data_IF_003629316364
#
_entry.id   IF_003629316364
#
_cell.length_a   1.000
_cell.length_b   1.000
_cell.length_c   1.000
_cell.angle_alpha   90.00
_cell.angle_beta   90.00
_cell.angle_gamma   90.00
#
_symmetry.space_group_name_H-M   'P 1'
#
loop_
_entity.id
_entity.type
_entity.pdbx_description
1 polymer ?
#
# COMPACT_ATOMS: atom_id res chain seq x y z
N UNK A 1 29.18 -11.35 -15.06
CA UNK A 1 28.42 -11.43 -14.22
C UNK A 1 28.36 -11.25 -12.39
N UNK A 2 27.05 -10.22 -12.45
CA UNK A 2 26.72 -10.31 -11.77
C UNK A 2 25.78 -11.10 -11.01
N UNK A 3 25.70 -12.12 -10.13
CA UNK A 3 24.46 -13.16 -9.65
C UNK A 3 23.47 -12.56 -9.81
N UNK A 4 22.08 -12.40 -10.33
CA UNK A 4 20.67 -12.01 -9.59
C UNK A 4 20.81 -12.61 -8.27
N UNK A 5 20.79 -12.02 -7.39
CA UNK A 5 20.31 -12.58 -5.74
C UNK A 5 18.67 -12.68 -5.72
N UNK A 6 18.35 -13.53 -6.34
CA UNK A 6 17.02 -13.86 -6.30
C UNK A 6 16.80 -14.23 -5.10
N UNK A 7 16.41 -13.69 -4.03
CA UNK A 7 15.81 -13.65 -3.20
C UNK A 7 14.53 -14.13 -3.29
N UNK A 8 14.25 -15.11 -2.81
CA UNK A 8 12.58 -15.55 -3.28
C UNK A 8 12.08 -14.54 -2.18
N UNK A 9 11.08 -14.01 -3.35
CA UNK A 9 9.94 -13.16 -2.89
C UNK A 9 9.32 -13.73 -2.00
N UNK A 10 8.87 -13.37 -0.80
CA UNK A 10 7.98 -13.91 -0.11
C UNK A 10 6.55 -14.32 0.08
N UNK A 11 6.21 -15.33 0.69
CA UNK A 11 4.24 -15.05 -0.18
C UNK A 11 3.93 -13.97 0.81
N UNK A 12 3.82 -13.01 -0.59
CA UNK A 12 2.60 -11.75 0.26
C UNK A 12 1.63 -11.63 0.26
N UNK A 13 0.99 -13.41 -0.11
CA UNK A 13 -1.08 -13.27 0.69
C UNK A 13 -0.66 -13.55 2.10
N UNK A 14 0.53 -13.52 2.73
CA UNK A 14 -0.03 -13.76 4.11
C UNK A 14 0.76 -12.42 4.61
N UNK A 15 0.19 -12.16 5.80
CA UNK A 15 -0.05 -10.84 6.72
C UNK A 15 1.28 -10.63 7.04
N UNK A 16 1.95 -11.36 7.67
CA UNK A 16 3.21 -11.31 8.59
C UNK A 16 3.88 -11.36 7.54
N UNK A 17 4.42 -11.40 6.26
CA UNK A 17 5.58 -11.35 5.38
C UNK A 17 5.33 -10.09 4.61
N UNK A 18 4.16 -9.66 4.28
CA UNK A 18 3.75 -8.29 3.78
C UNK A 18 4.17 -7.39 4.45
N UNK A 19 3.96 -7.39 5.57
CA UNK A 19 4.28 -6.74 6.49
C UNK A 19 5.93 -6.69 6.51
N UNK A 20 6.78 -7.08 6.99
CA UNK A 20 7.92 -7.25 7.08
C UNK A 20 8.64 -6.81 5.26
N UNK A 21 7.77 -7.32 4.24
CA UNK A 21 8.27 -6.81 2.92
C UNK A 21 7.75 -5.68 2.54
N UNK A 22 6.73 -4.80 3.39
CA UNK A 22 6.09 -3.34 3.02
C UNK A 22 7.19 -2.35 4.09
N UNK A 23 7.33 -2.81 5.19
CA UNK A 23 8.01 -2.36 6.54
C UNK A 23 9.48 -2.21 6.12
N UNK A 24 10.05 -3.01 5.01
CA UNK A 24 11.54 -2.49 4.69
C UNK A 24 11.97 -2.11 3.30
N UNK A 25 12.85 -2.20 3.01
CA UNK A 25 13.12 -1.60 1.20
C UNK A 25 14.19 -1.83 0.59
N UNK A 26 13.57 -3.22 -0.02
CA UNK A 26 14.79 -4.13 -0.73
C UNK A 26 15.19 -3.87 -1.96
N UNK A 27 16.20 -3.97 -2.45
CA UNK A 27 17.01 -3.73 -3.77
C UNK A 27 15.57 -3.98 -4.64
N UNK A 28 14.98 -3.41 -5.59
CA UNK A 28 14.54 -3.29 -6.92
C UNK A 28 14.65 -2.39 -7.93
N UNK A 29 14.34 -2.54 -9.28
CA UNK A 29 14.63 -1.86 -10.18
C UNK A 29 13.56 -0.65 -10.27
N UNK A 30 12.48 -0.95 -9.59
CA UNK A 30 11.57 0.49 -9.43
C UNK A 30 11.72 1.21 -7.93
N UNK A 31 12.54 0.66 -7.35
CA UNK A 31 13.34 1.57 -6.47
C UNK A 31 14.75 1.98 -6.74
N UNK A 32 14.45 4.21 -7.23
CA UNK A 32 15.01 4.52 -7.92
C UNK A 32 14.50 5.99 -7.42
N UNK A 33 15.37 7.13 -6.90
CA UNK A 33 15.46 8.60 -6.74
C UNK A 33 15.90 9.56 -8.39
N UNK A 34 16.91 8.32 -8.80
CA UNK A 34 16.78 9.59 -9.80
C UNK A 34 15.88 10.01 -10.81
N UNK A 35 15.51 11.73 -10.27
CA UNK A 35 14.88 12.94 -11.03
C UNK A 35 15.03 12.67 -12.75
N UNK A 36 16.12 12.59 -13.13
CA UNK A 36 16.14 12.28 -14.70
C UNK A 36 15.44 10.91 -15.68
N UNK A 37 15.76 9.79 -14.74
CA UNK A 37 15.05 8.60 -15.25
C UNK A 37 13.56 8.99 -14.72
N UNK A 38 13.18 9.34 -13.46
CA UNK A 38 11.59 9.59 -13.45
C UNK A 38 11.30 10.34 -14.08
N UNK A 39 11.80 11.72 -15.33
CA UNK A 39 11.26 12.30 -15.49
C UNK A 39 10.85 11.88 -17.15
N UNK A 40 11.27 10.83 -17.62
CA UNK A 40 10.83 9.85 -18.42
C UNK A 40 9.66 8.87 -18.50
N UNK A 41 9.34 8.55 -17.41
CA UNK A 41 8.15 7.96 -17.23
C UNK A 41 7.12 8.56 -16.91
N UNK A 42 7.13 9.44 -15.64
CA UNK A 42 6.41 10.13 -14.88
C UNK A 42 6.24 11.60 -15.39
N UNK A 43 4.62 11.69 -16.00
CA UNK A 43 4.34 12.97 -16.07
C UNK A 43 4.38 14.25 -15.14
N UNK A 44 4.60 15.32 -15.18
CA UNK A 44 5.17 16.74 -14.47
C UNK A 44 4.10 16.49 -13.24
N UNK A 45 3.38 16.26 -13.16
CA UNK A 45 2.04 15.72 -12.55
C UNK A 45 2.32 14.91 -10.84
N UNK A 46 2.88 13.70 -11.24
CA UNK A 46 3.38 12.54 -10.98
C UNK A 46 4.91 12.78 -10.66
N UNK A 47 5.86 13.69 -10.83
CA UNK A 47 6.87 13.86 -9.96
C UNK A 47 7.12 14.43 -8.83
N UNK A 48 6.11 15.16 -8.04
CA UNK A 48 5.65 15.92 -7.11
C UNK A 48 5.54 14.67 -5.94
N UNK A 49 6.18 13.48 -6.34
CA UNK A 49 5.89 12.52 -4.68
C UNK A 49 7.11 11.68 -5.33
N UNK A 50 8.47 11.65 -4.66
CA UNK A 50 9.73 11.13 -4.57
C UNK A 50 9.50 9.15 -4.23
N UNK A 51 8.02 9.69 -3.28
CA UNK A 51 8.36 8.16 -2.66
C UNK A 51 7.30 7.73 -2.94
N UNK A 52 6.99 7.06 -4.20
CA UNK A 52 6.43 6.08 -4.75
C UNK A 52 6.77 4.65 -4.55
N UNK A 53 7.86 4.22 -4.10
CA UNK A 53 8.25 2.77 -4.05
C UNK A 53 7.76 2.67 -2.42
N UNK A 54 7.66 3.44 -1.20
CA UNK A 54 7.46 2.98 -0.20
C UNK A 54 6.80 4.45 0.40
N UNK A 55 5.53 4.21 0.60
CA UNK A 55 4.61 5.77 0.88
C UNK A 55 3.68 5.49 2.35
N UNK A 56 3.84 6.69 3.15
CA UNK A 56 3.02 6.98 4.47
C UNK A 56 2.11 8.13 4.28
N UNK A 57 0.79 7.63 4.56
CA UNK A 57 -0.12 8.79 5.10
C UNK A 57 -0.48 8.32 6.63
N UNK A 58 -1.11 9.13 7.42
CA UNK A 58 -1.41 9.47 8.37
C UNK A 58 -2.72 9.89 8.91
N UNK A 59 -3.41 9.50 9.29
CA UNK A 59 -5.04 9.83 9.62
C UNK A 59 -5.05 10.21 11.49
N UNK A 60 -5.57 11.31 11.40
CA UNK A 60 -6.63 11.37 12.67
C UNK A 60 -7.73 10.64 12.50
N UNK A 61 -8.19 10.40 14.29
CA UNK A 61 -9.26 9.79 13.94
C UNK A 61 -10.84 10.26 13.28
N UNK A 62 -10.87 11.66 13.07
CA UNK A 62 -11.80 12.76 12.59
C UNK A 62 -11.30 12.56 11.47
N UNK A 63 -10.13 12.85 10.51
CA UNK A 63 -9.68 12.72 9.18
C UNK A 63 -10.49 11.26 8.63
N UNK A 64 -10.05 10.48 9.36
CA UNK A 64 -10.32 8.92 8.90
C UNK A 64 -12.04 8.38 8.64
N UNK A 65 -12.49 9.11 10.17
CA UNK A 65 -13.89 9.11 10.18
C UNK A 65 -14.64 9.87 8.88
N UNK A 66 -14.22 11.12 8.58
CA UNK A 66 -15.39 12.19 8.01
C UNK A 66 -14.76 11.99 6.09
N UNK A 67 -13.71 10.92 5.72
CA UNK A 67 -13.20 10.42 4.71
C UNK A 67 -13.92 9.64 4.52
N UNK A 68 -14.20 8.33 5.10
CA UNK A 68 -14.83 7.30 4.81
C UNK A 68 -16.31 7.57 4.57
N UNK A 69 -16.87 8.26 5.87
CA UNK A 69 -18.20 8.26 5.39
C UNK A 69 -18.32 9.29 4.00
N UNK A 70 -17.73 10.05 3.61
CA UNK A 70 -17.49 11.15 2.42
C UNK A 70 -17.24 10.13 1.18
N UNK A 71 -16.46 9.20 1.12
CA UNK A 71 -15.85 8.17 -0.07
C UNK A 71 -17.17 7.21 -0.25
N UNK A 72 -17.64 6.65 1.11
CA UNK A 72 -18.11 5.43 0.99
C UNK A 72 -20.17 5.84 1.29
N UNK A 73 -19.99 7.10 1.95
CA UNK A 73 -21.64 6.89 2.09
C UNK A 73 -22.20 6.84 3.39
N UNK A 74 -21.20 6.03 3.92
CA UNK A 74 -21.53 5.07 5.09
C UNK A 74 -20.74 5.90 6.50
N UNK A 75 -21.53 6.12 7.52
CA UNK A 75 -21.43 6.91 8.89
C UNK A 75 -21.04 5.51 9.52
N UNK A 76 -19.50 5.42 9.79
CA UNK A 76 -18.74 4.05 11.01
C UNK A 76 -19.09 4.86 12.04
N UNK A 77 -19.37 5.89 12.27
CA UNK A 77 -18.60 7.02 13.53
C UNK A 77 -17.48 6.38 13.81
N UNK A 78 -16.70 6.10 15.29
CA UNK A 78 -15.61 6.63 15.11
C UNK A 78 -15.14 4.75 14.83
N UNK A 79 -13.89 5.31 13.99
CA UNK A 79 -13.25 3.81 13.52
C UNK A 79 -12.39 3.36 14.94
N UNK A 80 -12.61 1.78 14.66
CA UNK A 80 -12.25 0.94 15.48
C UNK A 80 -10.75 0.22 15.22
N UNK A 81 -11.34 -0.18 13.94
CA UNK A 81 -9.85 -1.18 13.21
C UNK A 81 -9.95 -0.66 11.82
N UNK A 82 -9.05 -1.13 11.17
CA UNK A 82 -9.11 -1.45 9.82
C UNK A 82 -7.97 -2.53 9.84
N UNK A 83 -8.39 -3.81 8.97
CA UNK A 83 -7.91 -4.79 9.35
C UNK A 83 -8.05 -5.81 7.87
N UNK A 84 -6.75 -5.88 7.05
CA UNK A 84 -6.53 -6.65 6.38
C UNK A 84 -7.23 -8.22 6.10
N UNK A 85 -8.05 -8.69 5.69
CA UNK A 85 -8.58 -10.19 5.87
C UNK A 85 -8.21 -10.88 4.77
N UNK A 86 -7.69 -10.48 3.55
CA UNK A 86 -6.94 -11.17 2.26
C UNK A 86 -6.42 -10.15 1.56
N UNK A 87 -5.24 -11.12 0.98
CA UNK A 87 -4.11 -10.10 0.39
C UNK A 87 -3.42 -11.08 -1.10
N UNK A 88 -3.66 -10.61 -2.50
CA UNK A 88 -3.35 -11.15 -3.28
C UNK A 88 -1.93 -11.69 -3.30
N UNK A 89 -1.46 -12.65 -4.53
CA UNK A 89 0.01 -12.84 -4.57
C UNK A 89 0.77 -11.71 -4.47
N UNK A 90 0.47 -10.58 -4.72
CA UNK A 90 1.08 -9.19 -5.32
C UNK A 90 1.14 -8.38 -3.64
N UNK A 91 0.83 -8.78 -2.75
CA UNK A 91 0.95 -8.43 -1.56
C UNK A 91 -0.46 -6.85 -1.21
N UNK A 92 -0.85 -6.69 -2.57
CA UNK A 92 -2.02 -5.83 -2.58
C UNK A 92 -3.37 -6.26 -1.58
N UNK A 93 -3.98 -5.61 -1.02
CA UNK A 93 -5.36 -5.80 -0.31
C UNK A 93 -6.24 -6.20 -0.98
N UNK A 94 -7.32 -7.22 -0.97
CA UNK A 94 -8.58 -7.17 -1.88
C UNK A 94 -9.36 -7.38 -0.94
N UNK A 95 -9.83 -7.78 0.30
CA UNK A 95 -10.36 -7.93 1.30
C UNK A 95 -9.88 -6.80 2.61
N UNK A 96 -10.86 -5.69 3.19
CA UNK A 96 -10.35 -4.73 3.78
C UNK A 96 -11.67 -5.28 5.15
N UNK A 97 -11.12 -5.41 6.43
CA UNK A 97 -12.54 -5.01 7.29
C UNK A 97 -11.94 -3.81 7.96
N UNK A 98 -13.38 -2.73 7.70
CA UNK A 98 -13.31 -1.68 8.36
C UNK A 98 -14.71 -1.97 9.68
N UNK A 99 -14.30 -1.57 10.73
CA UNK A 99 -15.05 -1.59 11.91
C UNK A 99 -14.66 -0.31 12.43
N UNK A 100 -16.47 0.31 12.70
CA UNK A 100 -16.46 1.26 13.57
C UNK A 100 -17.31 0.77 14.62
N UNK A 101 -17.92 2.40 15.35
CA UNK A 101 -18.45 2.08 16.70
C UNK A 101 -20.10 2.08 16.00
N UNK A 102 -20.18 2.49 14.72
CA UNK A 102 -21.93 2.36 14.34
C UNK A 102 -22.02 1.21 13.41
N UNK A 103 -21.01 0.67 12.43
CA UNK A 103 -20.76 -0.24 11.60
C UNK A 103 -19.59 -1.12 11.31
N UNK A 104 -19.81 -2.29 10.44
CA UNK A 104 -18.74 -3.02 10.43
C UNK A 104 -18.89 -3.02 8.60
N UNK A 105 -18.12 -3.05 7.98
CA UNK A 105 -18.21 -3.73 6.67
C UNK A 105 -17.03 -4.18 6.30
N UNK A 106 -16.98 -5.24 5.48
CA UNK A 106 -15.74 -5.61 4.58
C UNK A 106 -16.03 -4.79 3.08
N UNK A 107 -15.17 -4.28 2.55
CA UNK A 107 -14.50 -3.70 1.63
C UNK A 107 -13.80 -4.45 0.92
N UNK A 108 -14.15 -5.03 -0.53
CA UNK A 108 -13.26 -5.54 -1.17
C UNK A 108 -13.35 -5.38 -2.51
N UNK A 109 -12.61 -5.41 -3.20
CA UNK A 109 -11.42 -4.68 -4.55
C UNK A 109 -10.53 -4.00 -4.50
N UNK A 110 -9.23 -4.19 -4.63
CA UNK A 110 -8.48 -3.31 -4.86
C UNK A 110 -8.50 -1.83 -5.28
N UNK A 111 -9.46 -1.37 -5.96
CA UNK A 111 -9.92 0.14 -6.32
C UNK A 111 -10.43 0.72 -5.47
N UNK A 112 -11.68 0.09 -4.42
CA UNK A 112 -12.67 0.40 -3.77
C UNK A 112 -11.96 0.80 -2.52
N UNK A 113 -10.75 0.01 -1.75
CA UNK A 113 -10.39 0.19 -1.19
C UNK A 113 -9.60 1.48 -1.04
N UNK A 114 -8.88 1.48 -1.92
CA UNK A 114 -7.71 2.63 -2.47
C UNK A 114 -8.89 3.64 -2.68
N UNK A 115 -10.10 3.97 -2.97
CA UNK A 115 -10.78 5.24 -2.97
C UNK A 115 -11.37 5.84 -1.50
N UNK A 116 -11.39 5.03 -1.06
CA UNK A 116 -12.28 4.89 0.53
C UNK A 116 -11.20 5.56 1.55
N UNK A 117 -10.50 5.24 1.20
CA UNK A 117 -9.20 5.99 2.04
C UNK A 117 -8.24 7.11 1.44
N UNK A 118 -8.82 7.63 0.29
CA UNK A 118 -8.27 8.75 -0.46
C UNK A 118 -8.97 10.00 -0.53
N UNK A 119 -8.60 11.16 -1.02
CA UNK A 119 -9.64 11.93 -1.74
C UNK A 119 -8.99 11.70 -3.13
N UNK A 120 -8.23 11.21 -3.40
CA UNK A 120 -7.87 11.05 -5.07
C UNK A 120 -7.53 9.59 -5.12
N UNK A 121 -7.00 8.68 -4.52
CA UNK A 121 -6.82 7.62 -4.70
C UNK A 121 -5.43 6.97 -3.89
N UNK A 122 -5.44 6.12 -2.88
CA UNK A 122 -3.97 5.80 -2.37
C UNK A 122 -3.34 4.87 -3.73
N UNK A 123 -2.09 5.28 -3.66
CA UNK A 123 -0.91 4.98 -4.41
C UNK A 123 -1.35 3.33 -4.92
N UNK A 124 -1.39 2.16 -3.97
CA UNK A 124 -2.04 0.87 -4.13
C UNK A 124 -2.37 0.46 -3.04
N UNK A 125 -3.29 -0.43 -2.78
CA UNK A 125 -3.21 -0.98 -1.88
C UNK A 125 -3.01 -2.01 -0.59
N UNK A 126 -1.37 -2.41 -1.24
CA UNK A 126 0.10 -2.86 -0.63
C UNK A 126 0.11 -2.04 0.39
N UNK A 127 -0.78 -2.15 0.96
CA UNK A 127 -0.51 -1.16 2.85
C UNK A 127 -0.89 -2.46 3.79
N UNK A 128 0.39 -1.94 5.46
CA UNK A 128 -0.11 -2.36 6.84
C UNK A 128 -0.59 -1.11 7.50
N UNK A 129 -1.28 -1.71 8.31
CA UNK A 129 -1.42 -0.49 9.40
C UNK A 129 -1.47 -0.17 10.69
N UNK A 130 -1.05 0.97 11.48
CA UNK A 130 -0.43 0.85 12.81
C UNK A 130 -1.50 1.84 13.78
N UNK A 131 -1.69 0.80 14.31
CA UNK A 131 -2.99 2.06 15.58
C UNK A 131 -2.12 2.85 15.91
N UNK A 132 -2.50 4.20 16.20
CA UNK A 132 -2.45 5.07 17.70
C UNK A 132 -3.18 5.35 18.50
N UNK A 133 -2.61 4.97 19.47
CA UNK A 133 -3.68 5.43 21.11
C UNK A 133 -3.36 6.78 21.49
N UNK A 134 -4.35 7.30 22.14
CA UNK A 134 -3.76 8.15 23.31
C UNK A 134 -3.12 7.47 24.43
N UNK A 135 -2.29 8.20 25.28
CA UNK A 135 -1.47 8.07 26.17
C UNK A 135 -2.74 7.92 27.53
N UNK A 136 -3.20 7.46 28.50
CA UNK A 136 -3.73 7.36 29.20
C UNK A 136 -3.62 8.66 30.08
N UNK A 137 -4.45 9.43 30.33
CA UNK A 137 -4.25 10.63 31.09
C UNK A 137 -3.40 10.66 32.46
N UNK A 138 -2.51 11.18 32.73
CA UNK A 138 -1.41 10.98 34.09
C UNK A 138 -2.36 11.32 34.95
N UNK A 139 -3.35 12.24 34.87
CA UNK A 139 -4.31 12.41 35.88
C UNK A 139 -4.88 11.33 36.47
N UNK A 140 -4.42 10.89 37.91
CA UNK A 140 -4.86 9.40 38.10
C UNK A 140 -6.56 9.32 38.81
N UNK A 141 -7.34 9.64 37.88
CA UNK A 141 -8.29 9.29 38.04
C UNK A 141 -9.06 8.05 37.27
N UNK A 142 -8.47 6.82 38.37
CA UNK A 142 -9.22 5.64 38.07
C UNK A 142 -10.44 5.40 37.35
N UNK A 143 -10.85 6.26 35.81
CA UNK A 143 -11.75 5.74 34.82
C UNK A 143 -11.22 4.41 34.37
N UNK A 144 -12.30 2.75 35.30
CA UNK A 144 -11.87 2.13 34.62
C UNK A 144 -12.82 1.82 34.05
N UNK A 145 -11.85 1.87 32.24
CA UNK A 145 -13.04 1.44 31.21
C UNK A 145 -13.80 0.53 31.24
N UNK A 146 -15.13 0.90 30.70
CA UNK A 146 -16.05 -0.15 31.43
C UNK A 146 -15.84 -1.60 30.80
N UNK A 147 -16.34 -2.48 31.24
CA UNK A 147 -15.39 -3.95 31.05
C UNK A 147 -15.82 -4.36 29.26
N UNK A 148 -16.73 -3.78 29.01
CA UNK A 148 -17.05 -4.21 27.48
C UNK A 148 -16.82 -2.53 26.38
N UNK A 149 -16.29 -1.30 26.41
CA UNK A 149 -15.85 -0.45 25.59
C UNK A 149 -14.76 -0.78 24.87
N UNK A 150 -14.48 -1.05 23.89
CA UNK A 150 -13.50 -1.17 22.88
C UNK A 150 -12.18 0.92 23.26
N UNK A 151 -11.57 0.73 23.33
CA UNK A 151 -10.26 2.12 22.86
C UNK A 151 -10.42 1.89 21.75
N UNK A 152 -11.03 3.79 21.81
CA UNK A 152 -10.96 4.20 20.58
C UNK A 152 -9.65 4.95 19.77
N UNK A 153 -9.19 4.59 19.12
CA UNK A 153 -8.19 5.06 18.54
C UNK A 153 -7.80 6.57 18.55
N UNK A 154 -6.77 7.01 18.50
CA UNK A 154 -6.24 8.78 18.32
C UNK A 154 -6.39 8.64 16.90
N UNK A 155 -5.48 8.09 16.29
CA UNK A 155 -5.03 7.50 14.25
C UNK A 155 -4.66 6.11 14.11
N UNK A 156 -4.28 6.55 12.56
CA UNK A 156 -3.97 5.36 11.95
C UNK A 156 -2.95 6.03 11.30
N UNK A 157 -1.75 5.27 10.77
CA UNK A 157 -1.11 5.12 10.33
C UNK A 157 -1.22 3.97 8.88
N UNK A 158 -1.41 4.43 7.61
CA UNK A 158 -0.82 3.60 6.57
C UNK A 158 0.54 3.74 6.40
N UNK A 159 1.55 2.24 6.34
CA UNK A 159 2.79 1.97 5.57
C UNK A 159 2.27 1.03 4.42
N UNK A 160 2.53 1.77 2.99
CA UNK A 160 2.48 0.92 1.76
C UNK A 160 3.61 1.34 0.90
N UNK A 161 3.40 0.30 -0.23
CA UNK A 161 4.29 -0.07 -1.23
C UNK A 161 3.80 0.07 -2.30
N UNK A 162 4.81 0.68 -3.32
CA UNK A 162 4.79 0.59 -4.73
C UNK A 162 3.11 1.79 -5.27
N UNK A 163 3.02 1.84 -6.55
CA UNK A 163 2.24 2.51 -7.19
C UNK A 163 1.38 1.66 -8.34
N UNK A 164 0.23 1.47 -8.28
CA UNK A 164 -0.64 0.92 -9.14
C UNK A 164 -1.34 -0.34 -8.68
N UNK A 165 -1.68 -0.96 -10.02
CA UNK A 165 -2.22 -2.76 -8.82
C UNK A 165 -1.31 -3.21 -9.00
N UNK A 166 -0.24 -3.45 -9.49
CA UNK A 166 0.69 -4.36 -9.59
C UNK A 166 0.89 -6.22 -9.96
N UNK A 167 0.44 -5.42 -11.47
CA UNK A 167 -0.14 -6.79 -12.49
C UNK A 167 0.87 -6.37 -13.79
N UNK A 168 1.36 -7.25 -14.16
CA UNK A 168 2.63 -7.04 -15.57
C UNK A 168 3.64 -6.12 -15.21
N UNK A 169 4.22 -5.01 -16.47
CA UNK A 169 5.53 -4.82 -16.37
C UNK A 169 4.95 -3.01 -15.79
N UNK A 170 6.14 -3.16 -14.61
CA UNK A 170 6.45 -1.74 -13.71
C UNK A 170 7.07 -0.65 -14.97
N UNK A 171 6.83 0.39 -15.25
CA UNK A 171 7.01 0.80 -16.61
C UNK A 171 8.26 1.92 -15.26
N UNK A 172 8.38 2.02 -14.42
CA UNK A 172 10.02 2.47 -13.56
C UNK A 172 10.86 1.58 -13.40
N UNK A 173 10.56 0.38 -13.34
CA UNK A 173 11.52 -0.59 -13.17
C UNK A 173 12.23 -1.05 -14.81
N UNK A 174 10.78 -1.15 -15.87
CA UNK A 174 11.90 -1.47 -17.21
C UNK A 174 12.11 -0.15 -17.33
N UNK A 175 12.22 1.22 -17.47
CA UNK A 175 13.16 2.17 -17.54
C UNK A 175 14.48 1.98 -16.78
N UNK A 176 14.34 1.69 -15.52
CA UNK A 176 15.47 1.60 -14.84
C UNK A 176 16.69 0.25 -15.21
N UNK A 177 15.90 -0.83 -15.72
CA UNK A 177 16.45 -1.60 -16.40
C UNK A 177 17.29 -0.79 -17.54
N UNK A 178 16.48 -0.38 -18.77
CA UNK A 178 16.76 0.26 -19.57
C UNK A 178 18.01 0.75 -19.60
N UNK A 179 17.67 2.17 -18.66
CA UNK A 179 18.75 2.93 -18.39
C UNK A 179 20.68 2.01 -18.12
N UNK A 180 20.07 1.02 -17.38
CA UNK A 180 21.34 -0.31 -17.56
C UNK A 180 21.54 -0.71 -18.31
N UNK A 181 21.16 -0.42 -19.32
CA UNK A 181 21.25 -1.44 -20.60
C UNK A 181 20.83 -2.48 -21.16
N UNK A 182 19.57 -2.95 -20.17
CA UNK A 182 19.20 -4.30 -20.31
C UNK A 182 18.21 -4.14 -21.95
N UNK A 183 18.12 -5.13 -23.05
CA UNK A 183 17.14 -4.79 -23.70
C UNK A 183 15.72 -4.97 -23.66
N UNK A 184 15.06 -4.78 -24.65
CA UNK A 184 13.71 -4.72 -24.46
C UNK A 184 13.24 -6.29 -24.35
N UNK A 185 13.75 -7.24 -24.92
CA UNK A 185 13.38 -8.58 -24.40
C UNK A 185 13.56 -9.34 -23.51
N UNK A 186 15.12 -8.69 -22.66
CA UNK A 186 14.50 -8.71 -21.27
C UNK A 186 14.55 -8.26 -20.23
N UNK A 187 13.79 -7.20 -20.20
CA UNK A 187 12.74 -6.39 -19.77
C UNK A 187 11.50 -7.10 -19.60
N UNK A 188 11.01 -7.56 -20.98
CA UNK A 188 10.00 -8.47 -20.60
C UNK A 188 9.58 -9.64 -20.35
N UNK A 189 10.84 -10.15 -20.39
CA UNK A 189 11.21 -11.72 -20.13
C UNK A 189 11.74 -11.87 -18.33
N UNK A 190 11.90 -10.27 -17.90
CA UNK A 190 11.82 -10.29 -16.45
C UNK A 190 10.54 -10.22 -15.94
N UNK A 191 9.19 -9.51 -16.80
CA UNK A 191 8.11 -9.27 -15.83
C UNK A 191 6.92 -10.04 -16.55
N UNK A 192 7.00 -10.91 -17.40
CA UNK A 192 6.52 -12.18 -18.29
C UNK A 192 6.82 -13.33 -18.28
N UNK A 193 7.41 -13.55 -17.22
CA UNK A 193 8.24 -15.17 -16.98
C UNK A 193 7.61 -16.18 -18.10
N UNK A 194 7.90 -16.86 -18.89
CA UNK A 194 7.74 -18.16 -19.46
C UNK A 194 7.30 -17.47 -20.86
N UNK A 195 7.25 -16.32 -21.43
CA UNK A 195 6.55 -15.73 -22.53
C UNK A 195 7.38 -15.96 -23.35
N UNK A 196 6.94 -15.77 -24.99
CA UNK A 196 7.81 -15.70 -25.70
C UNK A 196 7.45 -14.76 -26.64
N UNK A 197 8.68 -13.73 -27.51
CA UNK A 197 8.67 -12.71 -28.02
C UNK A 197 8.35 -13.52 -29.65
N UNK A 198 7.27 -12.86 -30.52
CA UNK A 198 6.49 -13.62 -31.83
C UNK A 198 6.87 -12.53 -32.69
N UNK A 199 7.18 -11.95 -33.86
CA UNK A 199 7.61 -10.90 -34.57
C UNK A 199 5.90 -11.90 -35.81
N UNK A 200 5.26 -11.18 -35.64
CA UNK A 200 3.75 -11.21 -36.61
C UNK A 200 4.29 -10.66 -37.87
N UNK A 201 5.03 -9.46 -38.21
CA UNK A 201 5.34 -8.90 -39.30
C UNK A 201 6.44 -8.25 -39.26
#
# INVERSE_FOLDING_TARGET
NTPDAVGTIPDLSDEQNAREWILSSPEAFCNTSDPALLSTVLNSYDQETADFYRWRVEYTQEELSDLLRRRSGIDFGSVLELRPLRRGASGRIIELLIRGTLRTVTVGKELEIRRWLSESHLYSSAFVVDTVYAEPASDGQDIQPGINTPAIPAGFILHGAGWGHGVGLCQIGAAAMSARGCTFDRILAHYFRGSCLTRLY
#
